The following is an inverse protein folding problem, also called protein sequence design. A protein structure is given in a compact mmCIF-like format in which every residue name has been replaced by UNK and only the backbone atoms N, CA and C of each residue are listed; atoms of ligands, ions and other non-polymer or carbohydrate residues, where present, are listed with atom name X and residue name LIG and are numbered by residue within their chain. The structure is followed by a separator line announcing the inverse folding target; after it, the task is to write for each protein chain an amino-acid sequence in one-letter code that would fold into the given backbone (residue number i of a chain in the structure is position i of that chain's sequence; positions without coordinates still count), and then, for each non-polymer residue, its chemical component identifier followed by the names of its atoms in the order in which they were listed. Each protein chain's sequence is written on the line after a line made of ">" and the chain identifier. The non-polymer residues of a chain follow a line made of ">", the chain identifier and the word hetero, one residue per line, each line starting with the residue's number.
data_IF_399041012656
#
_entry.id   IF_399041012656
#
_cell.length_a   1.000
_cell.length_b   1.000
_cell.length_c   1.000
_cell.angle_alpha   90.00
_cell.angle_beta   90.00
_cell.angle_gamma   90.00
#
_symmetry.space_group_name_H-M   'P 1'
#
loop_
_entity.id
_entity.type
_entity.pdbx_description
1 polymer ?
#
# COMPACT_ATOMS: atom_id res chain seq x y z
N UNK A 1 -25.41 -10.69 0.81
CA UNK A 1 -26.28 -9.06 1.37
C UNK A 1 -25.06 -8.66 1.97
N UNK A 2 -25.10 -6.88 1.89
CA UNK A 2 -24.52 -6.16 2.82
C UNK A 2 -25.03 -6.59 4.16
N UNK A 3 -24.26 -6.35 5.27
CA UNK A 3 -24.30 -6.13 6.62
C UNK A 3 -25.00 -5.31 7.03
N UNK A 4 -24.83 -4.09 6.13
CA UNK A 4 -26.22 -2.89 7.00
C UNK A 4 -26.17 -1.81 5.39
N UNK A 5 -27.73 -2.62 4.71
CA UNK A 5 -28.21 -1.77 3.93
C UNK A 5 -28.62 -0.55 3.67
N UNK A 6 -29.17 -0.11 4.79
CA UNK A 6 -29.95 0.96 5.22
C UNK A 6 -28.26 1.80 5.33
N UNK A 7 -27.92 1.83 5.77
CA UNK A 7 -26.28 2.62 5.93
C UNK A 7 -25.46 2.23 4.47
N UNK A 8 -25.59 1.55 3.46
CA UNK A 8 -25.33 2.06 1.68
C UNK A 8 -26.28 2.81 1.15
N UNK A 9 -27.48 2.69 1.70
CA UNK A 9 -28.28 2.86 0.47
C UNK A 9 -28.13 5.17 1.37
N UNK A 10 -28.35 4.87 2.33
CA UNK A 10 -28.17 6.48 2.96
C UNK A 10 -26.58 7.32 2.02
N UNK A 11 -25.62 6.66 2.23
CA UNK A 11 -24.10 6.94 1.40
C UNK A 11 -24.64 7.30 0.26
N UNK A 12 -25.34 6.27 -0.65
CA UNK A 12 -25.54 6.15 -2.07
C UNK A 12 -26.33 7.41 -2.26
N UNK A 13 -27.43 7.84 -1.43
CA UNK A 13 -28.24 9.32 -1.62
C UNK A 13 -27.18 10.33 -1.36
N UNK A 14 -26.42 10.23 -0.13
CA UNK A 14 -25.62 11.62 0.51
C UNK A 14 -24.81 11.80 -0.72
N UNK A 15 -24.22 10.55 -1.36
CA UNK A 15 -22.91 10.58 -2.31
C UNK A 15 -23.78 11.66 -3.48
N UNK A 16 -24.73 10.85 -4.47
CA UNK A 16 -25.61 11.66 -5.37
C UNK A 16 -26.11 13.08 -4.83
N UNK A 17 -26.45 13.11 -3.46
CA UNK A 17 -26.87 15.01 -3.48
C UNK A 17 -26.18 15.80 -3.40
N UNK A 18 -24.83 15.70 -2.83
CA UNK A 18 -23.63 15.83 -3.30
C UNK A 18 -22.87 16.38 -4.52
N UNK A 19 -23.46 15.89 -5.09
CA UNK A 19 -23.16 16.20 -6.83
C UNK A 19 -21.79 15.33 -7.04
N UNK A 20 -21.95 14.18 -7.06
CA UNK A 20 -21.01 12.88 -6.83
C UNK A 20 -19.71 13.45 -6.31
N UNK A 21 -19.28 14.24 -5.31
CA UNK A 21 -18.35 14.77 -4.89
C UNK A 21 -17.46 13.39 -3.83
N UNK A 22 -16.64 13.06 -4.65
CA UNK A 22 -15.82 12.08 -3.89
C UNK A 22 -14.78 12.34 -2.52
N UNK A 23 -14.45 13.42 -2.19
CA UNK A 23 -13.59 14.31 -1.82
C UNK A 23 -13.80 14.49 -0.47
N UNK A 24 -15.94 14.77 -0.47
CA UNK A 24 -16.84 15.23 0.31
C UNK A 24 -17.08 13.65 0.97
N UNK A 25 -17.14 12.73 0.20
CA UNK A 25 -17.43 11.19 0.83
C UNK A 25 -16.38 10.39 1.46
N UNK A 26 -15.43 10.67 1.23
CA UNK A 26 -13.97 10.20 1.82
C UNK A 26 -13.62 11.21 3.66
N UNK A 27 -14.39 12.47 3.09
CA UNK A 27 -13.91 13.00 4.36
C UNK A 27 -15.33 13.03 5.65
N UNK A 28 -15.97 12.42 5.40
CA UNK A 28 -17.22 11.73 5.90
C UNK A 28 -16.89 10.52 6.75
N UNK A 29 -16.30 9.63 5.68
CA UNK A 29 -15.66 7.80 6.40
C UNK A 29 -14.70 8.39 7.42
N UNK A 30 -13.71 9.11 6.83
CA UNK A 30 -12.17 8.97 7.73
C UNK A 30 -12.94 10.10 9.07
N UNK A 31 -13.78 10.85 8.84
CA UNK A 31 -14.30 11.65 10.25
C UNK A 31 -15.44 11.16 10.91
N UNK A 32 -15.89 10.32 10.60
CA UNK A 32 -16.62 9.00 11.56
C UNK A 32 -16.22 8.53 12.66
N UNK A 33 -16.86 8.49 13.64
CA UNK A 33 -16.38 7.07 14.81
C UNK A 33 -16.24 6.37 14.60
N UNK A 34 -16.71 5.58 13.74
CA UNK A 34 -16.65 4.41 13.45
C UNK A 34 -15.38 4.25 12.58
N UNK A 35 -14.55 4.93 11.62
CA UNK A 35 -13.33 5.10 11.14
C UNK A 35 -12.39 4.99 12.30
N UNK A 36 -12.36 6.16 12.89
CA UNK A 36 -11.23 6.54 13.75
C UNK A 36 -11.53 5.17 15.60
N UNK A 37 -11.96 4.45 15.38
CA UNK A 37 -12.23 3.15 16.52
C UNK A 37 -10.58 2.84 16.45
N UNK A 38 -10.71 2.75 17.52
CA UNK A 38 -8.95 1.99 17.95
C UNK A 38 -9.24 0.17 17.54
N UNK A 39 -8.26 -0.21 16.68
CA UNK A 39 -8.28 -1.47 16.60
C UNK A 39 -8.11 -2.55 17.35
N UNK A 40 -8.43 -2.31 18.76
CA UNK A 40 -8.30 -2.79 20.06
C UNK A 40 -9.31 -4.14 20.42
N UNK A 41 -8.81 -5.16 20.65
CA UNK A 41 -9.94 -6.36 20.44
C UNK A 41 -9.30 -7.46 21.65
N UNK A 42 -10.74 -6.95 22.69
CA UNK A 42 -11.20 -7.48 23.88
C UNK A 42 -11.81 -8.97 23.78
N UNK A 43 -11.69 -10.26 24.86
CA UNK A 43 -12.41 -11.11 24.45
C UNK A 43 -14.16 -10.83 24.72
N UNK A 44 -14.23 -9.44 25.33
CA UNK A 44 -15.68 -9.98 25.34
C UNK A 44 -16.24 -9.53 23.78
N UNK A 45 -15.40 -8.40 23.40
CA UNK A 45 -15.75 -7.76 21.80
C UNK A 45 -15.47 -9.03 20.79
N UNK A 46 -14.96 -9.89 20.52
CA UNK A 46 -14.89 -11.27 20.09
C UNK A 46 -15.70 -12.05 20.26
N UNK A 47 -16.52 -12.43 21.55
CA UNK A 47 -17.16 -13.45 22.17
C UNK A 47 -19.01 -12.71 21.47
N UNK A 48 -18.99 -11.06 21.32
CA UNK A 48 -20.18 -10.56 20.98
C UNK A 48 -20.20 -10.64 19.58
N UNK A 49 -19.14 -10.20 18.59
CA UNK A 49 -18.90 -9.52 17.46
C UNK A 49 -17.75 -10.23 17.05
N UNK A 50 -17.52 -11.32 16.68
CA UNK A 50 -16.76 -12.17 16.27
C UNK A 50 -15.62 -11.52 14.55
N UNK A 51 -16.55 -11.14 13.74
CA UNK A 51 -16.39 -10.81 12.26
C UNK A 51 -16.26 -9.47 12.71
N UNK A 52 -16.57 -8.93 13.44
CA UNK A 52 -16.69 -7.39 13.55
C UNK A 52 -17.59 -6.82 12.82
N UNK A 53 -18.89 -7.02 12.51
CA UNK A 53 -19.80 -6.91 11.92
C UNK A 53 -20.83 -5.90 12.18
N UNK A 54 -21.04 -5.84 13.66
CA UNK A 54 -21.29 -4.28 14.02
C UNK A 54 -20.52 -3.46 14.31
N UNK A 55 -19.61 -3.21 13.41
CA UNK A 55 -18.23 -2.20 13.75
C UNK A 55 -18.14 -1.59 15.35
N UNK A 56 -17.96 -3.09 16.09
CA UNK A 56 -17.36 -2.67 17.08
C UNK A 56 -16.02 -2.15 17.59
N UNK A 57 -15.37 -2.17 16.54
CA UNK A 57 -13.74 -1.94 16.73
C UNK A 57 -13.35 -1.74 15.24
N UNK A 58 -11.92 -0.84 14.99
CA UNK A 58 -11.59 -0.65 13.75
C UNK A 58 -10.71 -1.76 13.25
N UNK A 59 -10.71 -2.10 11.53
CA UNK A 59 -10.32 -3.18 11.64
C UNK A 59 -9.09 -3.00 11.27
N UNK A 60 -8.22 -4.79 11.71
CA UNK A 60 -7.32 -4.96 11.68
C UNK A 60 -6.94 -5.76 10.54
N UNK A 61 -6.07 -5.40 9.14
CA UNK A 61 -6.24 -5.78 7.91
C UNK A 61 -4.47 -6.28 7.50
N UNK A 62 -4.04 -6.79 6.68
CA UNK A 62 -2.67 -6.83 6.37
C UNK A 62 -2.20 -5.46 5.09
N UNK A 63 -1.55 -4.35 5.08
CA UNK A 63 -1.06 -3.22 4.13
C UNK A 63 -1.05 -4.25 2.73
N UNK A 64 -1.49 -3.69 1.43
CA UNK A 64 -1.12 -4.15 0.78
C UNK A 64 0.43 -3.75 -0.02
N UNK A 65 0.61 -4.74 -0.81
CA UNK A 65 2.35 -4.30 -0.74
C UNK A 65 2.89 -2.99 -1.10
N UNK A 66 1.97 -2.16 -1.93
CA UNK A 66 2.06 -0.58 -2.83
C UNK A 66 2.15 0.35 -1.36
N UNK A 67 1.16 -0.27 -0.37
CA UNK A 67 0.48 0.45 0.87
C UNK A 67 2.17 0.64 2.00
N UNK A 68 2.39 -0.67 2.13
CA UNK A 68 3.98 -1.15 2.83
C UNK A 68 4.82 0.21 2.75
N UNK A 69 5.03 0.39 0.99
CA UNK A 69 6.37 1.35 0.81
C UNK A 69 5.54 2.45 0.88
N UNK A 70 4.69 3.14 0.40
CA UNK A 70 4.38 4.27 0.46
C UNK A 70 4.07 5.24 1.81
N UNK A 71 3.82 3.85 2.83
CA UNK A 71 3.64 4.23 4.79
C UNK A 71 5.12 4.37 5.32
N UNK A 72 5.85 3.41 4.81
CA UNK A 72 7.23 4.15 5.18
C UNK A 72 8.15 4.90 4.50
N UNK A 73 7.83 6.01 3.44
CA UNK A 73 8.04 6.63 2.60
C UNK A 73 7.38 8.06 3.31
N UNK A 74 5.80 7.97 3.64
CA UNK A 74 5.23 8.49 4.28
C UNK A 74 5.98 9.06 6.02
N UNK A 75 5.94 7.77 6.50
CA UNK A 75 6.20 8.29 7.87
C UNK A 75 8.08 8.70 8.25
N UNK A 76 8.25 8.55 7.25
CA UNK A 76 9.95 9.15 7.27
C UNK A 76 10.21 10.26 6.81
N UNK A 77 9.07 10.81 6.08
CA UNK A 77 9.52 12.16 5.38
C UNK A 77 9.72 12.14 4.05
N UNK A 78 9.92 11.47 3.49
CA UNK A 78 10.71 10.55 2.61
C UNK A 78 9.84 10.78 1.36
N UNK A 79 8.42 10.83 1.36
CA UNK A 79 7.74 10.34 0.31
C UNK A 79 7.47 11.65 -0.85
N UNK A 80 7.42 11.81 -2.08
CA UNK A 80 6.99 12.45 -2.83
C UNK A 80 5.92 12.77 -3.06
N UNK A 81 5.35 14.01 -3.19
CA UNK A 81 3.88 14.35 -3.07
C UNK A 81 4.06 15.15 -4.89
N UNK A 82 4.91 14.68 -5.60
CA UNK A 82 4.37 15.03 -7.14
C UNK A 82 3.19 14.06 -7.47
N UNK A 83 2.70 14.59 -8.27
CA UNK A 83 1.73 13.63 -9.37
C UNK A 83 1.70 13.57 -10.50
N UNK A 84 1.37 12.73 -11.36
CA UNK A 84 1.42 12.34 -12.75
C UNK A 84 3.19 12.18 -13.00
N UNK A 85 2.91 12.58 -14.61
CA UNK A 85 4.25 12.11 -15.41
C UNK A 85 4.63 10.82 -15.31
N UNK A 86 5.67 10.68 -16.01
CA UNK A 86 6.36 9.18 -16.19
C UNK A 86 6.55 8.35 -14.89
N UNK A 87 6.68 7.40 -15.67
CA UNK A 87 7.04 5.74 -13.91
C UNK A 87 8.62 6.26 -13.51
N UNK A 88 8.86 5.74 -12.88
CA UNK A 88 10.26 5.59 -12.10
C UNK A 88 10.77 4.76 -11.57
N UNK A 89 12.14 4.28 -11.72
CA UNK A 89 12.52 3.50 -11.33
C UNK A 89 13.24 3.34 -9.79
N UNK A 90 12.65 3.12 -9.19
CA UNK A 90 13.37 2.70 -7.31
C UNK A 90 14.28 2.14 -7.37
N UNK A 91 15.19 1.64 -5.98
CA UNK A 91 15.72 0.58 -5.83
C UNK A 91 15.25 -0.54 -6.23
N UNK A 92 16.24 -1.68 -6.71
CA UNK A 92 16.08 -2.84 -7.11
C UNK A 92 17.39 -3.61 -6.96
N UNK A 93 17.24 -4.68 -6.45
CA UNK A 93 18.83 -5.58 -6.57
C UNK A 93 19.72 -5.86 -7.80
N UNK A 94 20.91 -5.75 -7.39
CA UNK A 94 21.50 -5.74 -9.30
C UNK A 94 21.18 -7.16 -9.79
N UNK A 95 21.42 -7.11 -10.95
CA UNK A 95 21.59 -8.15 -12.29
C UNK A 95 19.58 -9.10 -11.81
N UNK A 96 19.20 -8.77 -11.04
CA UNK A 96 17.53 -9.44 -11.54
C UNK A 96 16.89 -9.42 -12.70
N UNK A 97 17.36 -8.21 -13.27
CA UNK A 97 16.44 -7.52 -14.35
C UNK A 97 17.37 -8.18 -16.46
N UNK A 98 18.88 -8.83 -15.48
CA UNK A 98 19.60 -9.40 -16.90
C UNK A 98 19.49 -10.90 -16.68
N UNK A 99 18.54 -11.20 -15.69
CA UNK A 99 18.01 -12.94 -15.60
C UNK A 99 16.92 -13.04 -16.43
N UNK A 100 15.92 -12.35 -16.42
CA UNK A 100 14.86 -12.36 -17.43
C UNK A 100 14.38 -11.74 -18.49
N UNK A 101 15.43 -10.65 -18.67
CA UNK A 101 15.81 -9.85 -20.06
C UNK A 101 15.73 -10.31 -21.30
N UNK A 102 15.70 -10.45 -22.22
CA UNK A 102 15.78 -10.58 -23.63
C UNK A 102 16.86 -9.80 -24.00
N UNK A 103 17.77 -10.70 -24.50
CA UNK A 103 18.70 -9.95 -24.92
C UNK A 103 18.25 -8.99 -26.50
N UNK A 104 18.98 -8.05 -25.84
CA UNK A 104 18.85 -6.63 -26.84
C UNK A 104 17.55 -5.99 -26.73
N UNK A 105 16.74 -6.47 -25.44
CA UNK A 105 15.31 -5.62 -24.86
C UNK A 105 16.04 -4.64 -23.90
N UNK A 106 14.92 -2.95 -24.09
CA UNK A 106 15.46 -2.15 -23.86
C UNK A 106 14.90 -2.29 -22.20
N UNK A 107 14.33 -3.54 -21.88
CA UNK A 107 14.38 -3.44 -20.39
C UNK A 107 15.24 -3.79 -19.78
N UNK A 108 16.19 -4.58 -20.59
CA UNK A 108 17.25 -5.87 -19.80
C UNK A 108 18.35 -5.15 -18.80
N UNK A 109 18.04 -4.06 -19.27
CA UNK A 109 19.30 -2.98 -18.22
C UNK A 109 18.64 -2.28 -17.33
N UNK A 110 18.12 -2.78 -15.92
CA UNK A 110 17.42 -1.41 -15.04
C UNK A 110 18.23 -0.18 -14.42
N UNK A 111 18.07 0.57 -14.87
CA UNK A 111 18.79 2.07 -14.57
C UNK A 111 17.78 2.18 -13.29
N UNK A 112 18.42 2.73 -12.62
CA UNK A 112 18.15 2.74 -11.41
C UNK A 112 17.89 4.59 -11.20
N UNK A 113 16.78 5.54 -10.75
CA UNK A 113 16.21 6.76 -10.66
C UNK A 113 17.05 7.26 -9.36
N UNK A 114 17.27 8.50 -9.51
CA UNK A 114 18.22 9.32 -8.40
C UNK A 114 17.62 10.50 -7.93
N UNK A 115 17.83 11.11 -6.84
CA UNK A 115 16.43 11.94 -5.86
C UNK A 115 15.48 12.09 -5.89
N UNK A 116 14.43 12.43 -5.85
CA UNK A 116 13.05 12.99 -5.84
C UNK A 116 12.36 11.48 -6.47
N UNK A 117 12.84 10.83 -7.81
CA UNK A 117 12.16 10.14 -8.56
C UNK A 117 11.96 8.94 -7.52
N UNK A 118 13.07 8.29 -6.66
CA UNK A 118 13.16 7.27 -5.52
C UNK A 118 12.42 7.16 -4.75
N UNK A 119 11.46 8.39 -4.26
CA UNK A 119 10.75 8.59 -3.00
C UNK A 119 9.00 8.52 -3.83
N UNK A 120 8.56 8.81 -5.07
CA UNK A 120 7.82 8.89 -5.83
C UNK A 120 6.39 7.46 -4.90
N UNK A 121 5.29 7.66 -5.07
CA UNK A 121 4.75 6.81 -4.90
C UNK A 121 4.76 5.61 -5.46
N UNK A 122 4.60 4.36 -4.68
CA UNK A 122 4.61 3.25 -5.23
C UNK A 122 3.42 3.13 -6.78
N UNK A 123 2.77 3.87 -7.04
CA UNK A 123 1.71 3.68 -8.00
C UNK A 123 2.58 4.30 -9.57
N UNK A 124 3.91 4.75 -9.31
CA UNK A 124 4.08 5.34 -10.68
C UNK A 124 5.92 4.70 -10.32
N UNK A 125 6.07 3.23 -10.09
CA UNK A 125 7.14 2.41 -9.99
C UNK A 125 7.18 1.25 -11.42
N UNK A 126 8.11 1.46 -11.61
CA UNK A 126 7.91 0.71 -13.10
C UNK A 126 7.93 -0.82 -12.96
N UNK A 127 7.19 -1.46 -13.65
CA UNK A 127 7.07 -2.68 -13.00
C UNK A 127 6.49 -3.89 -14.83
N UNK A 128 8.07 -4.77 -14.60
CA UNK A 128 7.98 -5.48 -15.65
C UNK A 128 7.11 -6.62 -15.40
N UNK A 129 6.00 -7.12 -16.31
CA UNK A 129 5.55 -8.18 -15.57
C UNK A 129 5.81 -9.92 -16.06
N UNK A 130 7.10 -9.50 -16.32
CA UNK A 130 7.73 -11.30 -16.59
C UNK A 130 8.79 -11.00 -14.91
N UNK A 131 9.26 -9.92 -14.57
CA UNK A 131 10.11 -9.56 -13.17
C UNK A 131 9.31 -8.22 -12.56
N UNK A 132 8.82 -8.75 -11.99
CA UNK A 132 8.32 -7.54 -10.60
C UNK A 132 8.94 -7.76 -9.70
N UNK A 133 8.85 -6.72 -8.81
CA UNK A 133 9.66 -5.82 -8.09
C UNK A 133 10.01 -6.78 -7.00
N UNK A 134 11.23 -7.77 -6.42
CA UNK A 134 11.06 -8.54 -5.38
C UNK A 134 10.36 -8.18 -3.98
N UNK A 135 10.63 -6.91 -3.57
CA UNK A 135 10.37 -6.51 -2.44
C UNK A 135 8.46 -6.65 -2.22
N UNK A 136 8.35 -5.67 -3.35
CA UNK A 136 6.03 -6.02 -3.58
C UNK A 136 5.98 -7.50 -3.86
N UNK A 137 6.57 -8.44 -4.57
CA UNK A 137 6.04 -9.69 -4.74
C UNK A 137 5.98 -10.24 -3.41
N UNK A 138 6.96 -10.13 -2.36
CA UNK A 138 7.10 -10.57 -1.07
C UNK A 138 6.36 -10.38 -0.24
N UNK A 139 5.43 -9.25 -0.51
CA UNK A 139 4.03 -8.75 0.08
C UNK A 139 2.62 -9.28 -0.96
N UNK A 140 3.10 -9.70 -2.00
CA UNK A 140 1.80 -10.49 -2.66
C UNK A 140 1.12 -9.34 -3.56
N UNK A 141 2.10 -8.39 -4.40
CA UNK A 141 1.70 -7.63 -5.42
C UNK A 141 1.31 -8.61 -6.36
N UNK A 142 0.25 -8.15 -7.32
CA UNK A 142 -0.33 -8.72 -7.98
C UNK A 142 0.68 -9.00 -9.33
N UNK A 143 0.96 -9.93 -10.33
CA UNK A 143 1.57 -9.65 -11.63
C UNK A 143 1.49 -9.42 -12.32
N UNK A 144 0.06 -8.53 -12.64
CA UNK A 144 -0.55 -8.02 -13.42
C UNK A 144 -0.63 -8.64 -14.94
N UNK A 145 0.01 -9.97 -14.73
CA UNK A 145 -0.16 -10.52 -16.07
C UNK A 145 -1.81 -11.25 -16.19
N UNK A 146 -2.44 -11.41 -15.31
CA UNK A 146 -4.30 -11.85 -15.13
C UNK A 146 -4.76 -11.18 -13.79
N UNK A 147 -5.56 -10.86 -14.36
CA UNK A 147 -6.66 -10.33 -13.59
C UNK A 147 -7.46 -10.83 -12.40
N UNK A 148 -6.72 -10.25 -11.16
CA UNK A 148 -6.83 -10.85 -9.48
C UNK A 148 -8.04 -10.11 -9.24
N UNK A 149 -9.19 -10.53 -8.11
CA UNK A 149 -10.06 -10.59 -7.84
C UNK A 149 -10.36 -9.72 -6.85
N UNK A 150 -9.31 -10.60 -5.99
CA UNK A 150 -8.83 -10.82 -4.71
C UNK A 150 -6.87 -10.65 -4.33
N UNK A 151 -6.63 -9.71 -4.20
CA UNK A 151 -4.86 -10.17 -3.67
C UNK A 151 -5.13 -11.18 -2.09
N UNK A 152 -4.00 -11.64 -2.38
CA UNK A 152 -3.32 -12.40 -1.09
C UNK A 152 -3.26 -11.50 -0.16
N UNK A 153 -3.63 -12.04 1.32
CA UNK A 153 -2.85 -11.34 2.30
C UNK A 153 -2.24 -12.19 3.48
N UNK A 154 -0.89 -12.84 3.62
CA UNK A 154 -0.30 -13.38 4.15
C UNK A 154 0.70 -13.01 5.01
N UNK A 155 1.60 -13.29 5.91
CA UNK A 155 2.54 -12.90 7.32
C UNK A 155 3.49 -13.89 6.75
N UNK A 156 4.19 -13.49 6.34
CA UNK A 156 6.00 -14.33 6.19
C UNK A 156 6.94 -14.25 7.00
N UNK A 157 8.07 -15.03 6.89
CA UNK A 157 9.07 -14.67 7.65
C UNK A 157 9.63 -13.91 6.50
N UNK A 158 9.52 -13.86 5.08
CA UNK A 158 10.05 -13.52 4.42
C UNK A 158 9.80 -11.47 4.50
N UNK A 159 8.59 -11.42 5.02
CA UNK A 159 8.24 -10.00 4.73
C UNK A 159 9.13 -9.01 5.60
N UNK A 160 9.57 -9.81 6.85
CA UNK A 160 10.00 -9.40 7.84
C UNK A 160 11.46 -8.78 7.53
N UNK A 161 11.94 -10.07 7.12
CA UNK A 161 13.30 -10.19 6.47
C UNK A 161 13.31 -8.83 5.04
N UNK A 162 12.65 -8.47 4.52
CA UNK A 162 12.27 -7.53 2.91
C UNK A 162 12.41 -6.02 3.62
N UNK A 163 11.83 -6.27 5.21
CA UNK A 163 11.51 -4.68 5.79
C UNK A 163 13.05 -4.44 6.16
N UNK A 164 14.12 -5.41 6.47
CA UNK A 164 14.80 -5.07 7.64
C UNK A 164 16.21 -4.83 6.68
N UNK A 165 15.63 -5.74 5.44
CA UNK A 165 17.17 -5.61 4.44
C UNK A 165 17.20 -4.73 3.51
N UNK A 166 15.80 -4.61 2.90
CA UNK A 166 15.49 -3.73 1.61
C UNK A 166 15.86 -2.59 1.60
N UNK A 167 16.86 -1.73 1.05
CA UNK A 167 17.74 -0.05 0.52
C UNK A 167 16.50 0.68 1.13
N UNK A 168 15.45 0.68 0.23
CA UNK A 168 14.39 1.83 0.60
C UNK A 168 13.80 1.37 2.06
N UNK A 169 13.47 0.45 2.80
CA UNK A 169 13.03 0.47 3.94
C UNK A 169 13.97 0.78 5.35
N UNK A 170 15.14 0.44 5.32
CA UNK A 170 16.70 0.51 6.08
C UNK A 170 16.94 2.21 5.60
N UNK A 171 16.48 2.91 4.52
CA UNK A 171 17.02 4.51 4.55
C UNK A 171 15.47 5.09 5.02
N UNK A 172 14.67 4.50 5.04
CA UNK A 172 13.06 5.41 5.37
C UNK A 172 13.23 4.96 6.99
N UNK A 173 13.96 4.00 7.62
CA UNK A 173 13.90 3.41 8.98
C UNK A 173 15.22 4.59 9.67
N UNK A 174 15.95 4.85 8.85
CA UNK A 174 17.06 5.47 9.65
C UNK A 174 16.93 7.15 9.43
N UNK A 175 16.04 7.45 8.07
CA UNK A 175 15.80 8.89 8.01
C UNK A 175 14.83 8.92 9.17
N UNK A 176 13.50 7.98 9.44
CA UNK A 176 12.68 8.53 10.73
C UNK A 176 13.27 8.59 12.01
N UNK A 177 14.71 7.95 12.11
CA UNK A 177 15.15 7.56 13.60
C UNK A 177 15.84 9.39 13.54
N UNK A 178 16.20 9.61 12.22
CA UNK A 178 16.96 10.87 12.67
C UNK A 178 16.21 12.25 12.60
N UNK A 179 15.09 12.10 12.36
CA UNK A 179 13.59 13.34 12.72
C UNK A 179 12.91 13.03 13.81
N UNK A 180 13.61 11.72 14.51
CA UNK A 180 12.91 11.64 16.12
C UNK A 180 14.20 11.99 16.99
N UNK A 181 15.50 12.46 16.92
CA UNK A 181 16.45 12.58 17.22
C UNK A 181 16.78 14.69 17.36
N UNK A 182 15.65 15.20 16.37
CA UNK A 182 15.77 16.38 16.04
C UNK A 182 14.52 16.94 17.17
#
# INVERSE_FOLDING_TARGET
>A
PPTHPELLDWLAVEFRDSGWDLKKLIKLFVTSRTYRQAAVTTAEKLTQDEDNRFLSRGPRFRMDAEMVRDYALAASGLLSSSTGGPGVRPYQPSDIWNVVGLPGGNTRNYKQDTGEKLYRRTLYSFWKRMAHPPNMEAFNAPSREVCTVRRERTNTPLQALVTMNDPQFVEAARTLAQGALQ
#
